data_IF_973119639388
#
_entry.id   IF_973119639388
#
_cell.length_a   1.000
_cell.length_b   1.000
_cell.length_c   1.000
_cell.angle_alpha   90.00
_cell.angle_beta   90.00
_cell.angle_gamma   90.00
#
_symmetry.space_group_name_H-M   'P 1'
#
loop_
_entity.id
_entity.type
_entity.pdbx_description
1 polymer ?
#
# COMPACT_ATOMS: atom_id res chain seq x y z
N UNK A 1 5.02 -19.57 -21.64
CA UNK A 1 5.19 -19.82 -19.87
C UNK A 1 4.74 -18.66 -19.40
N UNK A 2 4.06 -18.79 -18.69
CA UNK A 2 3.04 -17.66 -17.15
C UNK A 2 4.29 -17.50 -16.37
N UNK A 3 4.65 -16.33 -16.17
CA UNK A 3 5.94 -15.53 -15.49
C UNK A 3 4.72 -15.12 -14.22
N UNK A 4 5.27 -16.12 -12.99
CA UNK A 4 4.28 -14.95 -11.75
C UNK A 4 4.75 -13.63 -12.24
N UNK A 5 3.87 -12.67 -11.19
CA UNK A 5 3.84 -11.26 -11.10
C UNK A 5 3.85 -11.27 -9.44
N UNK A 6 4.96 -10.30 -9.56
CA UNK A 6 5.74 -10.13 -8.12
C UNK A 6 5.17 -8.86 -8.18
N UNK A 7 4.86 -8.34 -6.98
CA UNK A 7 4.70 -7.49 -5.88
C UNK A 7 5.33 -7.04 -5.19
N UNK A 8 5.81 -5.76 -5.30
CA UNK A 8 7.14 -5.33 -3.56
C UNK A 8 6.18 -4.36 -3.09
N UNK A 9 5.56 -5.03 -1.54
CA UNK A 9 5.05 -4.28 -0.54
C UNK A 9 5.96 -3.12 0.10
N UNK A 10 6.00 -2.10 -0.29
CA UNK A 10 6.84 -1.07 0.50
C UNK A 10 5.68 -0.97 2.10
N UNK A 11 4.22 -1.02 1.73
CA UNK A 11 3.16 -0.75 2.99
C UNK A 11 4.11 0.79 3.49
N UNK A 12 4.74 1.01 4.81
CA UNK A 12 5.31 1.51 5.67
C UNK A 12 6.47 1.62 5.91
N UNK A 13 7.30 0.97 5.23
CA UNK A 13 9.03 0.78 5.19
C UNK A 13 9.57 2.22 5.16
N UNK A 14 9.26 3.00 4.19
CA UNK A 14 9.51 4.18 3.83
C UNK A 14 9.69 5.01 5.24
N UNK A 15 9.10 4.85 6.26
CA UNK A 15 9.32 5.76 7.67
C UNK A 15 9.23 7.04 7.47
N UNK A 16 7.83 7.40 6.31
CA UNK A 16 7.58 8.39 6.22
C UNK A 16 8.43 9.37 5.39
N UNK A 17 9.38 9.13 4.87
CA UNK A 17 10.11 9.59 3.53
C UNK A 17 9.84 8.90 2.74
N UNK A 18 9.26 10.24 1.31
CA UNK A 18 9.63 9.95 -0.12
C UNK A 18 11.18 9.53 -0.60
N UNK A 19 11.95 10.15 -0.41
CA UNK A 19 13.37 9.56 -0.76
C UNK A 19 13.48 7.99 -0.07
N UNK A 20 13.23 7.82 0.80
CA UNK A 20 13.26 6.50 1.11
C UNK A 20 12.54 5.43 0.23
N UNK A 21 11.08 5.56 0.29
CA UNK A 21 10.19 5.12 -0.58
C UNK A 21 11.07 4.85 -2.18
N UNK A 22 11.47 5.90 -2.54
CA UNK A 22 12.10 6.01 -4.02
C UNK A 22 13.53 5.34 -4.05
N UNK A 23 13.99 4.90 -2.83
CA UNK A 23 15.63 4.15 -3.14
C UNK A 23 14.87 2.94 -2.76
N UNK A 24 13.97 2.21 -2.10
CA UNK A 24 13.39 1.23 -1.89
C UNK A 24 12.80 0.49 -3.73
N UNK A 25 12.21 1.67 -4.25
CA UNK A 25 11.56 1.31 -5.41
C UNK A 25 12.69 1.55 -6.76
N UNK A 26 13.66 1.69 -6.37
CA UNK A 26 15.11 1.17 -7.13
C UNK A 26 15.74 0.19 -6.78
N UNK A 27 15.59 -0.44 -5.98
CA UNK A 27 16.15 -1.70 -5.33
C UNK A 27 15.47 -2.65 -5.84
N UNK A 28 13.82 -2.60 -5.98
CA UNK A 28 13.22 -3.38 -6.59
C UNK A 28 13.08 -3.59 -7.84
N UNK A 29 13.21 -2.82 -8.69
CA UNK A 29 13.40 -1.94 -9.94
C UNK A 29 15.03 -2.86 -10.85
N UNK A 30 15.81 -3.53 -9.99
CA UNK A 30 17.36 -4.26 -9.99
C UNK A 30 16.71 -5.65 -10.37
N UNK A 31 16.96 -6.33 -11.62
CA UNK A 31 17.52 -7.88 -11.03
C UNK A 31 18.32 -8.01 -10.00
N UNK A 32 18.26 -9.46 -9.42
CA UNK A 32 18.80 -9.97 -8.04
C UNK A 32 19.72 -11.48 -8.95
N UNK A 33 20.72 -10.90 -8.87
CA UNK A 33 21.68 -12.64 -8.16
C UNK A 33 21.32 -13.07 -7.06
N UNK A 34 21.41 -14.68 -7.49
CA UNK A 34 21.30 -15.57 -6.27
C UNK A 34 22.58 -16.20 -6.52
N UNK A 35 23.08 -16.36 -5.65
CA UNK A 35 24.56 -16.68 -5.24
C UNK A 35 24.48 -18.34 -5.28
N UNK A 36 23.78 -18.97 -4.67
CA UNK A 36 23.62 -20.15 -4.45
C UNK A 36 23.51 -21.44 -5.27
N UNK A 37 22.42 -20.96 -6.51
CA UNK A 37 22.06 -21.67 -7.56
C UNK A 37 22.51 -21.12 -8.88
N UNK A 38 23.05 -20.15 -8.47
CA UNK A 38 24.44 -19.18 -9.79
C UNK A 38 23.10 -18.29 -10.58
N UNK A 39 21.32 -17.81 -10.16
CA UNK A 39 20.21 -17.64 -11.03
C UNK A 39 20.27 -16.27 -10.67
N UNK A 40 19.68 -15.43 -11.77
CA UNK A 40 19.22 -14.24 -12.23
C UNK A 40 17.43 -14.17 -11.94
N UNK A 41 17.41 -13.32 -11.61
CA UNK A 41 16.14 -13.25 -11.61
C UNK A 41 15.21 -11.62 -11.85
N UNK A 42 14.46 -11.54 -12.54
CA UNK A 42 13.87 -10.62 -13.29
C UNK A 42 13.10 -9.49 -11.87
N UNK A 43 13.52 -8.29 -12.30
CA UNK A 43 12.76 -7.00 -11.27
C UNK A 43 11.28 -7.60 -11.23
N UNK A 44 10.97 -7.19 -9.47
CA UNK A 44 9.44 -7.07 -9.54
C UNK A 44 8.34 -5.87 -10.56
N UNK A 45 7.62 -6.68 -10.41
CA UNK A 45 6.43 -5.92 -11.75
C UNK A 45 6.14 -4.71 -11.15
N UNK A 46 5.68 -5.15 -9.41
CA UNK A 46 4.91 -4.11 -9.27
C UNK A 46 5.49 -3.66 -8.16
N UNK A 47 5.67 -2.00 -7.69
CA UNK A 47 5.38 -1.55 -5.94
C UNK A 47 3.86 -1.43 -5.79
N UNK A 48 3.79 -1.61 -4.21
CA UNK A 48 2.63 -1.26 -3.50
C UNK A 48 2.85 -0.30 -2.32
N UNK A 49 2.13 0.93 -2.21
CA UNK A 49 1.91 1.88 -1.66
C UNK A 49 0.64 1.43 -0.60
N UNK A 50 0.32 2.01 0.30
CA UNK A 50 -0.91 2.20 1.38
C UNK A 50 -1.18 3.45 1.57
N UNK A 51 -2.23 4.29 1.51
CA UNK A 51 -2.35 5.62 1.41
C UNK A 51 -3.71 4.77 2.76
N UNK A 52 -3.74 6.02 3.67
CA UNK A 52 -4.84 6.01 4.90
C UNK A 52 -5.05 7.22 5.67
N UNK A 53 -6.38 7.00 5.83
CA UNK A 53 -7.18 8.31 6.38
C UNK A 53 -6.93 8.00 7.95
N UNK A 54 -6.52 8.34 8.86
CA UNK A 54 -6.66 8.23 10.31
C UNK A 54 -7.70 8.13 11.17
N UNK A 55 -8.33 9.34 10.95
CA UNK A 55 -9.62 9.86 11.43
C UNK A 55 -10.66 8.74 11.19
N UNK A 56 -10.72 8.06 9.87
CA UNK A 56 -11.58 6.80 9.52
C UNK A 56 -10.77 5.60 9.74
N UNK A 57 -9.63 5.16 10.29
CA UNK A 57 -9.29 4.21 10.25
C UNK A 57 -9.31 3.64 11.90
N UNK A 58 -8.98 4.97 12.77
CA UNK A 58 -9.09 4.53 14.41
C UNK A 58 -9.68 5.63 15.44
N UNK A 59 -10.38 4.61 15.92
CA UNK A 59 -11.37 5.11 16.65
C UNK A 59 -10.11 6.33 18.24
N UNK A 60 -10.89 7.08 18.78
CA UNK A 60 -9.89 8.20 19.75
C UNK A 60 -9.38 7.51 20.52
N UNK A 61 -10.04 6.26 21.22
CA UNK A 61 -8.69 5.28 22.17
C UNK A 61 -7.81 4.96 21.71
N UNK A 62 -7.92 4.26 20.23
CA UNK A 62 -6.39 3.76 19.29
C UNK A 62 -5.43 4.79 19.19
N UNK A 63 -6.01 6.15 18.88
CA UNK A 63 -4.68 7.15 18.85
C UNK A 63 -4.27 7.57 19.69
N UNK A 64 -5.02 7.55 20.84
CA UNK A 64 -4.32 8.08 22.32
C UNK A 64 -3.87 6.70 23.39
N UNK A 65 -3.69 5.69 22.74
CA UNK A 65 -2.99 4.33 23.29
C UNK A 65 -1.25 4.99 23.06
N UNK A 66 -0.81 4.28 24.53
CA UNK A 66 0.44 4.45 24.67
C UNK A 66 1.51 3.90 23.59
N UNK A 67 1.99 3.89 22.62
CA UNK A 67 2.88 3.52 21.90
C UNK A 67 4.73 3.46 22.00
N UNK A 68 5.21 3.52 23.13
CA UNK A 68 6.38 4.08 23.64
C UNK A 68 7.59 3.06 23.38
N UNK A 69 8.33 2.65 22.54
CA UNK A 69 8.88 1.81 22.15
C UNK A 69 10.16 2.21 21.58
N UNK A 70 11.98 1.38 21.15
CA UNK A 70 12.63 1.73 20.34
C UNK A 70 12.43 2.25 18.89
N UNK A 71 11.35 1.74 18.53
CA UNK A 71 10.76 2.11 16.93
C UNK A 71 9.81 2.69 16.66
N UNK A 72 9.01 3.74 17.73
CA UNK A 72 7.92 4.17 17.18
C UNK A 72 8.71 5.88 17.09
N UNK A 73 7.84 6.68 17.05
CA UNK A 73 7.97 7.61 15.60
C UNK A 73 7.07 8.81 16.71
N UNK A 74 6.14 8.01 17.51
CA UNK A 74 5.77 9.25 18.79
C UNK A 74 5.25 8.75 20.03
N UNK A 75 4.71 8.90 20.76
CA UNK A 75 4.26 8.51 21.74
C UNK A 75 3.41 7.70 22.21
N UNK A 76 2.10 8.37 21.22
CA UNK A 76 0.98 7.30 20.99
C UNK A 76 0.88 6.65 19.64
N UNK A 77 -0.08 5.23 19.72
CA UNK A 77 0.13 4.72 18.14
C UNK A 77 -0.60 6.10 16.95
N UNK A 78 -1.46 7.27 17.63
CA UNK A 78 -1.57 7.93 16.74
C UNK A 78 -1.04 8.57 16.10
N UNK A 79 0.07 9.46 17.33
CA UNK A 79 1.25 9.44 16.62
C UNK A 79 2.05 9.53 15.93
N UNK A 80 2.87 7.89 16.00
CA UNK A 80 3.37 7.13 14.96
C UNK A 80 3.03 7.07 13.64
N UNK A 81 1.62 6.44 14.08
CA UNK A 81 0.70 6.38 12.46
C UNK A 81 0.81 7.60 11.62
N UNK A 82 0.75 8.79 12.18
CA UNK A 82 0.60 10.12 11.97
C UNK A 82 2.06 10.45 10.80
N UNK A 83 3.30 9.87 11.57
CA UNK A 83 4.53 10.17 11.03
C UNK A 83 4.88 9.21 10.19
N UNK A 84 4.21 8.23 9.60
CA UNK A 84 4.73 7.54 8.83
C UNK A 84 3.44 7.81 7.34
N UNK A 85 2.61 8.48 7.47
CA UNK A 85 1.62 8.41 6.78
C UNK A 85 2.21 10.07 5.76
N UNK A 86 2.61 9.31 4.49
CA UNK A 86 2.43 10.32 3.30
C UNK A 86 1.20 10.88 2.54
N UNK A 87 1.66 12.27 2.24
CA UNK A 87 0.18 13.53 1.51
C UNK A 87 0.05 12.79 -0.22
N UNK A 88 -1.08 13.51 -0.80
CA UNK A 88 -1.47 12.79 -1.79
C UNK A 88 0.01 13.31 -2.81
N UNK A 89 0.47 14.62 -2.43
CA UNK A 89 1.40 14.73 -3.33
C UNK A 89 2.55 13.96 -3.65
N UNK A 90 3.49 12.97 -2.35
CA UNK A 90 3.84 12.86 -1.72
C UNK A 90 3.95 11.17 -2.74
N UNK A 91 2.52 10.00 -2.48
CA UNK A 91 2.02 9.19 -3.01
C UNK A 91 2.13 9.57 -4.84
N UNK A 92 2.38 10.72 -5.17
CA UNK A 92 2.11 11.32 -6.85
C UNK A 92 3.32 11.04 -7.42
N UNK A 93 4.67 11.53 -6.17
CA UNK A 93 5.80 11.46 -6.86
C UNK A 93 6.72 10.12 -7.34
N UNK A 94 6.03 9.10 -5.95
CA UNK A 94 6.69 8.22 -6.32
C UNK A 94 5.58 7.11 -7.41
N UNK A 95 4.29 7.70 -7.53
CA UNK A 95 3.83 6.92 -8.66
C UNK A 95 4.43 7.52 -9.93
N UNK A 96 5.06 8.64 -10.17
CA UNK A 96 5.51 8.81 -11.37
C UNK A 96 7.06 7.97 -11.41
N UNK A 97 7.85 8.06 -9.95
CA UNK A 97 8.94 7.08 -10.17
C UNK A 97 9.26 6.15 -10.28
N UNK A 98 8.41 5.10 -9.91
CA UNK A 98 7.47 3.87 -10.32
C UNK A 98 7.51 3.37 -11.54
N UNK A 99 6.64 4.21 -12.33
CA UNK A 99 6.56 4.52 -13.19
C UNK A 99 7.80 4.55 -14.32
N UNK A 100 8.66 5.52 -13.94
CA UNK A 100 10.10 6.00 -14.98
C UNK A 100 11.17 4.69 -14.79
N UNK A 101 10.73 3.88 -13.90
CA UNK A 101 11.23 2.36 -14.23
C UNK A 101 10.64 1.35 -14.45
N UNK A 102 9.77 1.39 -15.10
CA UNK A 102 8.76 0.48 -16.05
C UNK A 102 8.03 -0.19 -15.01
N UNK A 103 7.93 0.08 -13.39
CA UNK A 103 7.24 -1.07 -12.66
C UNK A 103 5.83 -0.14 -12.77
N UNK A 104 4.63 -1.25 -12.73
CA UNK A 104 2.94 -1.30 -12.20
C UNK A 104 2.97 -0.60 -11.00
N UNK A 105 2.04 0.36 -10.57
CA UNK A 105 1.58 1.23 -9.38
C UNK A 105 0.72 0.59 -8.74
N UNK A 106 1.05 -0.06 -7.59
CA UNK A 106 -0.53 -0.74 -6.76
C UNK A 106 -1.03 0.42 -5.85
N UNK A 107 -1.98 0.78 -5.56
CA UNK A 107 -2.38 1.57 -4.27
C UNK A 107 -3.38 0.62 -2.91
N UNK A 108 -3.06 0.73 -1.94
CA UNK A 108 -4.37 -0.04 -0.70
C UNK A 108 -4.67 1.49 -0.62
N UNK A 109 -5.48 1.43 -0.86
CA UNK A 109 -6.47 2.63 0.22
C UNK A 109 -7.84 2.53 0.92
N UNK A 110 -6.98 2.52 2.44
CA UNK A 110 -7.80 1.80 3.65
C UNK A 110 -9.42 3.17 3.62
N UNK A 111 -9.61 4.01 3.23
CA UNK A 111 -10.62 5.08 3.46
C UNK A 111 -11.08 5.75 2.39
N UNK A 112 -12.54 6.33 2.88
CA UNK A 112 -12.93 7.15 1.43
C UNK A 112 -12.23 8.11 0.96
N UNK A 113 -12.06 8.94 2.32
CA UNK A 113 -11.37 10.42 1.90
C UNK A 113 -9.82 10.12 0.94
N UNK A 114 -9.39 8.89 1.24
CA UNK A 114 -7.96 8.35 0.74
C UNK A 114 -8.40 8.79 -1.13
N UNK A 115 -9.31 8.29 -1.73
CA UNK A 115 -9.73 8.49 -3.10
C UNK A 115 -9.26 9.55 -3.91
N UNK A 116 -9.63 11.27 -2.83
CA UNK A 116 -9.51 11.95 -3.65
C UNK A 116 -7.37 12.26 -3.91
N UNK A 117 -6.41 11.05 -3.67
CA UNK A 117 -5.45 10.31 -4.50
C UNK A 117 -5.34 10.49 -5.77
N UNK A 118 -6.97 9.77 -6.50
CA UNK A 118 -7.09 9.21 -7.87
C UNK A 118 -7.19 10.61 -8.92
N UNK A 119 -7.27 11.93 -8.12
CA UNK A 119 -7.11 13.52 -8.90
C UNK A 119 -6.03 13.56 -9.36
N UNK A 120 -4.76 12.92 -8.85
CA UNK A 120 -3.44 13.18 -9.31
C UNK A 120 -2.89 12.33 -10.27
N UNK A 121 -3.32 10.97 -9.91
CA UNK A 121 -2.39 9.81 -11.00
C UNK A 121 -3.89 8.64 -10.62
N UNK A 122 -4.21 7.58 -11.89
CA UNK A 122 -4.89 6.12 -11.91
C UNK A 122 -3.84 5.10 -11.42
N UNK A 123 -3.82 4.37 -10.49
CA UNK A 123 -3.05 3.17 -10.53
C UNK A 123 -3.41 2.52 -10.98
N UNK A 124 -2.46 1.58 -11.77
CA UNK A 124 -2.68 0.22 -12.37
C UNK A 124 -3.28 -0.66 -11.78
N UNK A 125 -3.13 -1.13 -10.52
CA UNK A 125 -4.65 -1.46 -9.82
C UNK A 125 -4.57 -0.96 -8.40
N UNK A 126 -5.57 -1.70 -7.43
CA UNK A 126 -5.97 -1.08 -6.46
C UNK A 126 -5.84 -2.35 -6.00
N UNK A 127 -5.40 -2.03 -4.44
CA UNK A 127 -5.68 -3.43 -3.79
C UNK A 127 -6.58 -3.21 -2.10
N UNK A 128 -7.50 -4.33 -1.98
CA UNK A 128 -8.10 -4.01 -0.45
C UNK A 128 -7.52 -4.80 0.21
N UNK A 129 -7.32 -4.23 1.55
CA UNK A 129 -6.75 -4.84 2.84
C UNK A 129 -7.45 -5.87 3.52
N UNK A 130 -7.45 -7.16 3.93
CA UNK A 130 -7.42 -8.14 4.47
C UNK A 130 -8.94 -7.50 5.62
N UNK A 131 -8.48 -6.27 6.02
CA UNK A 131 -9.22 -5.74 7.14
C UNK A 131 -10.28 -5.24 6.60
N UNK A 132 -10.45 -4.87 5.67
CA UNK A 132 -11.51 -4.09 4.64
C UNK A 132 -12.20 -4.70 3.94
N UNK A 133 -12.13 -5.63 3.86
CA UNK A 133 -12.63 -6.50 2.49
C UNK A 133 -14.14 -7.14 3.67
N UNK A 134 -14.76 -6.67 4.64
CA UNK A 134 -16.28 -6.08 5.02
C UNK A 134 -16.86 -4.84 4.86
N UNK A 135 -15.95 -3.90 4.69
CA UNK A 135 -16.17 -2.62 4.88
C UNK A 135 -17.16 -2.25 3.33
N UNK A 136 -18.48 -2.56 3.26
CA UNK A 136 -19.00 -2.69 2.45
C UNK A 136 -18.87 -0.82 1.60
N UNK A 137 -19.26 0.28 2.34
CA UNK A 137 -19.11 1.40 2.12
C UNK A 137 -17.55 1.66 1.16
N UNK A 138 -16.49 0.99 1.56
CA UNK A 138 -14.96 1.77 1.18
C UNK A 138 -15.27 0.41 -0.36
N UNK A 139 -15.53 -0.75 -0.67
CA UNK A 139 -15.91 -1.51 -1.49
C UNK A 139 -16.93 -1.31 -2.34
N UNK A 140 -17.43 -0.48 -2.22
CA UNK A 140 -18.34 0.12 -3.27
C UNK A 140 -17.65 1.49 -3.99
N UNK A 141 -17.53 2.31 -3.17
CA UNK A 141 -16.55 3.58 -3.69
C UNK A 141 -15.16 3.05 -4.71
N UNK A 142 -14.75 2.23 -4.16
CA UNK A 142 -13.11 1.26 -4.53
C UNK A 142 -13.96 1.00 -6.10
N UNK A 143 -15.16 0.03 -5.98
CA UNK A 143 -15.94 -0.58 -7.13
C UNK A 143 -16.47 0.63 -8.59
N UNK A 144 -16.81 1.83 -8.02
CA UNK A 144 -16.95 2.77 -9.24
C UNK A 144 -15.94 3.17 -9.59
N UNK A 145 -14.35 3.25 -9.14
CA UNK A 145 -13.40 3.68 -9.86
C UNK A 145 -13.02 2.95 -11.38
N UNK A 146 -13.77 1.91 -11.37
CA UNK A 146 -13.28 0.20 -12.58
C UNK A 146 -12.09 0.31 -12.67
N UNK A 147 -11.11 0.41 -11.98
CA UNK A 147 -9.98 0.08 -11.67
C UNK A 147 -9.34 -1.24 -10.93
N UNK A 148 -8.44 -2.03 -11.63
CA UNK A 148 -8.60 -3.30 -11.54
C UNK A 148 -8.20 -3.92 -10.02
N UNK A 149 -9.10 -4.45 -9.20
CA UNK A 149 -9.12 -4.42 -7.80
C UNK A 149 -7.73 -6.12 -7.21
N UNK A 150 -7.29 -6.15 -6.41
CA UNK A 150 -6.91 -7.32 -6.11
C UNK A 150 -7.20 -7.30 -4.52
N UNK A 151 -7.55 -8.47 -4.48
CA UNK A 151 -7.82 -8.82 -2.24
C UNK A 151 -7.42 -10.60 -2.35
N UNK A 152 -7.03 -10.52 -1.37
CA UNK A 152 -6.70 -11.81 -0.29
C UNK A 152 -7.11 -11.55 1.18
N UNK A 153 -8.64 -12.76 0.99
CA UNK A 153 -8.91 -13.54 2.11
C UNK A 153 -8.71 -14.37 2.73
N UNK A 154 -8.92 -13.69 4.07
CA UNK A 154 -8.96 -14.83 5.56
C UNK A 154 -10.08 -15.22 6.22
N UNK A 155 -11.67 -14.31 5.41
CA UNK A 155 -12.64 -14.49 5.71
C UNK A 155 -13.14 -15.90 5.11
N UNK A 156 -14.21 -16.49 6.70
CA UNK A 156 -15.11 -17.63 6.08
C UNK A 156 -16.00 -17.07 4.90
N UNK A 157 -15.96 -17.55 3.72
CA UNK A 157 -17.06 -17.45 3.08
C UNK A 157 -17.99 -17.55 3.73
N UNK A 158 -19.25 -17.54 4.08
CA UNK A 158 -20.65 -17.62 5.14
C UNK A 158 -21.29 -17.77 3.66
N UNK A 159 -21.11 -18.39 2.50
CA UNK A 159 -22.93 -17.92 1.63
C UNK A 159 -23.71 -17.54 2.46
N UNK A 160 -24.51 -17.07 2.32
CA UNK A 160 -25.95 -16.93 2.67
C UNK A 160 -26.63 -17.44 2.21
N UNK A 161 -26.90 -19.02 2.59
CA UNK A 161 -28.14 -19.45 1.99
C UNK A 161 -29.05 -18.94 2.28
N UNK A 162 -30.09 -18.28 1.25
CA UNK A 162 -31.13 -17.32 1.12
C UNK A 162 -31.96 -18.71 0.75
#
# INVERSE_FOLDING_TARGET
MKNTYIIGEIGQNHNGSVDLAKLIIELISRPVHEDVFGMDFMPMNAVKMTKRDLSEELAVSQMNQIYDNPNSFGRTYGEHRAFLELDDQAHFEIYKYAKSLGLDFIETLCAKGCLSLLKLFTPDRLKVASRDLTNLPLLEALAETHIPIISVSYTHLRAHET
#
